data_IF_690477907060
#
_entry.id   IF_690477907060
#
_cell.length_a   1.000
_cell.length_b   1.000
_cell.length_c   1.000
_cell.angle_alpha   90.00
_cell.angle_beta   90.00
_cell.angle_gamma   90.00
#
_symmetry.space_group_name_H-M   'P 1'
#
loop_
_entity.id
_entity.type
_entity.pdbx_description
1 polymer ?
#
# COMPACT_ATOMS: atom_id res chain seq x y z
N UNK A 1 -28.99 -16.60 -19.39
CA UNK A 1 -28.54 -15.93 -18.73
C UNK A 1 -27.09 -16.71 -18.04
N UNK A 2 -26.40 -16.41 -18.77
CA UNK A 2 -25.03 -17.56 -18.16
C UNK A 2 -23.83 -16.66 -18.26
N UNK A 3 -23.40 -15.18 -17.04
CA UNK A 3 -22.63 -15.28 -16.54
C UNK A 3 -22.24 -14.61 -15.02
N UNK A 4 -22.73 -15.33 -14.13
CA UNK A 4 -22.70 -15.01 -12.35
C UNK A 4 -21.95 -16.84 -11.80
N UNK A 5 -21.41 -17.94 -12.58
CA UNK A 5 -21.11 -19.33 -12.68
C UNK A 5 -19.31 -19.24 -12.47
N UNK A 6 -19.07 -18.23 -13.16
CA UNK A 6 -17.35 -18.29 -13.14
C UNK A 6 -16.51 -17.35 -12.09
N UNK A 7 -16.84 -16.56 -11.40
CA UNK A 7 -15.51 -15.86 -10.40
C UNK A 7 -15.64 -16.69 -9.20
N UNK A 8 -16.09 -18.18 -8.53
CA UNK A 8 -15.31 -18.63 -7.31
C UNK A 8 -14.62 -19.61 -7.71
N UNK A 9 -13.96 -20.01 -9.24
CA UNK A 9 -13.02 -20.94 -8.52
C UNK A 9 -11.01 -20.34 -8.64
N UNK A 10 -10.94 -19.10 -8.65
CA UNK A 10 -9.75 -18.36 -8.76
C UNK A 10 -9.54 -18.36 -6.77
N UNK A 11 -9.82 -18.39 -5.41
CA UNK A 11 -8.99 -18.53 -4.11
C UNK A 11 -8.95 -19.46 -3.37
N UNK A 12 -8.52 -21.18 -4.40
CA UNK A 12 -8.07 -22.07 -3.84
C UNK A 12 -6.56 -22.68 -4.08
N UNK A 13 -6.12 -21.81 -3.10
CA UNK A 13 -4.69 -22.40 -3.00
C UNK A 13 -4.48 -23.58 -2.21
N UNK A 14 -3.85 -24.92 -2.77
CA UNK A 14 -4.23 -25.92 -2.00
C UNK A 14 -3.04 -26.09 -0.68
N UNK A 15 -3.32 -26.44 0.26
CA UNK A 15 -2.06 -26.59 1.50
C UNK A 15 -1.86 -27.95 1.65
N UNK A 16 -0.73 -28.43 1.11
CA UNK A 16 0.13 -29.13 1.97
C UNK A 16 -0.91 -30.79 1.49
N UNK A 17 0.20 -31.79 0.82
CA UNK A 17 0.18 -33.18 0.59
C UNK A 17 -0.28 -33.64 1.91
N UNK A 18 -1.15 -33.77 2.93
CA UNK A 18 -1.25 -34.66 4.06
C UNK A 18 -1.46 -36.10 3.28
N UNK A 19 -0.11 -37.10 3.89
CA UNK A 19 -0.10 -38.63 4.08
C UNK A 19 -1.28 -39.52 4.18
N UNK A 20 -1.81 -40.44 3.59
CA UNK A 20 -2.68 -41.20 3.59
C UNK A 20 -2.54 -41.56 4.86
N UNK A 21 -3.41 -41.30 5.97
CA UNK A 21 -3.55 -41.74 7.39
C UNK A 21 -4.29 -41.05 8.20
N UNK A 22 -5.18 -39.94 8.26
CA UNK A 22 -6.06 -39.19 8.94
C UNK A 22 -7.39 -39.32 8.69
N UNK A 23 -8.31 -40.88 8.62
CA UNK A 23 -9.31 -40.74 9.05
C UNK A 23 -10.09 -39.89 9.95
N UNK A 24 -10.59 -39.16 9.84
CA UNK A 24 -11.71 -38.73 11.19
C UNK A 24 -11.56 -37.81 11.83
N UNK A 25 -12.40 -36.60 12.03
CA UNK A 25 -12.90 -36.16 12.67
C UNK A 25 -13.25 -34.21 13.08
N UNK A 26 -14.20 -33.53 12.80
CA UNK A 26 -15.43 -34.43 12.76
C UNK A 26 -16.81 -32.97 11.92
N UNK A 27 -17.54 -33.38 11.77
CA UNK A 27 -18.70 -32.79 11.15
C UNK A 27 -18.99 -31.93 12.19
N UNK A 28 -19.22 -30.29 11.71
CA UNK A 28 -20.20 -29.73 12.25
C UNK A 28 -21.47 -29.67 11.52
N UNK A 29 -22.43 -29.96 12.49
CA UNK A 29 -24.15 -29.74 11.73
C UNK A 29 -24.95 -29.82 13.70
N UNK A 30 -25.65 -29.20 13.84
CA UNK A 30 -27.10 -28.60 14.02
C UNK A 30 -27.57 -30.13 15.15
N UNK A 31 -27.81 -30.05 16.49
CA UNK A 31 -28.68 -30.66 17.07
C UNK A 31 -30.33 -30.80 16.71
N UNK A 32 -31.00 -31.76 16.86
CA UNK A 32 -32.17 -31.29 16.71
C UNK A 32 -32.99 -32.85 16.36
N UNK A 33 -33.26 -33.47 17.41
CA UNK A 33 -34.55 -34.35 17.48
C UNK A 33 -34.24 -35.84 18.19
N UNK A 34 -34.71 -36.33 19.21
CA UNK A 34 -35.99 -37.44 19.63
C UNK A 34 -35.54 -38.70 19.15
N UNK A 35 -34.73 -39.08 20.67
CA UNK A 35 -35.34 -40.83 20.71
C UNK A 35 -36.44 -41.91 19.43
N UNK A 36 -35.34 -43.15 20.24
CA UNK A 36 -36.31 -44.77 20.04
C UNK A 36 -36.60 -44.90 18.52
N UNK A 37 -35.86 -46.10 17.88
CA UNK A 37 -35.84 -47.65 17.75
C UNK A 37 -35.61 -47.95 16.77
N UNK A 38 -34.66 -49.38 17.21
CA UNK A 38 -34.51 -50.97 16.22
C UNK A 38 -32.94 -50.66 15.80
N UNK A 39 -32.82 -52.11 16.56
CA UNK A 39 -31.31 -52.61 16.01
C UNK A 39 -31.78 -53.37 14.83
N UNK A 40 -31.32 -54.23 13.80
CA UNK A 40 -30.11 -55.05 14.31
C UNK A 40 -28.94 -55.23 13.03
N UNK A 41 -27.85 -55.46 13.28
CA UNK A 41 -26.86 -56.55 12.87
C UNK A 41 -26.53 -56.10 10.87
N UNK A 42 -25.24 -56.53 11.12
CA UNK A 42 -24.32 -57.24 10.79
C UNK A 42 -22.99 -57.33 10.26
N UNK A 43 -22.03 -57.55 10.99
CA UNK A 43 -21.15 -58.71 11.51
C UNK A 43 -20.07 -58.62 9.83
N UNK A 44 -19.06 -58.12 9.70
CA UNK A 44 -18.11 -58.86 9.19
C UNK A 44 -17.00 -58.60 10.13
N UNK A 45 -16.30 -59.95 10.85
CA UNK A 45 -14.54 -60.34 11.47
C UNK A 45 -14.24 -60.45 10.70
N UNK A 46 -12.45 -59.07 11.02
CA UNK A 46 -11.62 -60.64 11.12
C UNK A 46 -10.56 -60.58 12.07
N UNK A 47 -10.36 -61.68 13.09
CA UNK A 47 -8.94 -61.72 13.16
C UNK A 47 -8.41 -61.47 14.11
N UNK A 48 -8.28 -61.73 15.29
CA UNK A 48 -7.11 -62.24 16.31
C UNK A 48 -6.28 -61.36 16.81
N UNK A 49 -6.07 -61.04 17.58
CA UNK A 49 -5.30 -60.53 18.59
C UNK A 49 -4.03 -61.25 18.90
N UNK A 50 -2.86 -61.20 18.40
CA UNK A 50 -2.00 -62.01 19.02
C UNK A 50 -0.84 -60.35 19.22
N UNK A 51 -0.17 -60.52 20.52
CA UNK A 51 1.06 -59.43 20.54
C UNK A 51 2.41 -60.55 19.95
N UNK A 52 3.15 -59.58 19.92
CA UNK A 52 4.65 -59.94 20.84
C UNK A 52 5.31 -58.78 20.86
N UNK A 53 5.62 -58.30 22.38
CA UNK A 53 7.05 -58.09 23.17
C UNK A 53 6.98 -56.25 23.11
N UNK A 54 7.10 -55.56 24.15
CA UNK A 54 8.02 -54.61 24.29
C UNK A 54 8.91 -54.33 23.49
N UNK A 55 8.94 -53.18 23.06
CA UNK A 55 10.02 -52.07 22.49
C UNK A 55 11.20 -51.78 24.05
N UNK A 56 12.49 -51.60 23.75
CA UNK A 56 12.95 -51.08 24.97
C UNK A 56 12.79 -49.82 25.08
N UNK A 57 12.69 -49.21 26.36
CA UNK A 57 12.23 -47.64 26.64
C UNK A 57 13.38 -46.12 26.43
N UNK A 58 12.81 -45.95 25.39
CA UNK A 58 13.69 -45.00 24.75
C UNK A 58 14.37 -43.71 25.96
N UNK A 59 15.95 -43.91 26.26
CA UNK A 59 16.55 -42.74 26.69
C UNK A 59 16.13 -41.66 27.23
N UNK A 60 15.95 -40.86 28.14
CA UNK A 60 15.61 -39.67 28.45
C UNK A 60 16.29 -38.86 27.42
N UNK A 61 15.36 -37.88 26.55
CA UNK A 61 15.80 -37.33 25.36
C UNK A 61 16.54 -35.65 26.28
N UNK A 62 17.57 -34.91 25.97
CA UNK A 62 17.70 -33.98 26.68
C UNK A 62 16.73 -32.55 26.65
N UNK A 63 16.42 -32.23 27.45
CA UNK A 63 15.38 -31.22 28.10
C UNK A 63 15.96 -30.50 26.88
N UNK A 64 15.26 -29.83 26.31
CA UNK A 64 15.06 -28.59 25.35
C UNK A 64 15.12 -27.18 26.01
N UNK A 65 16.73 -27.09 26.37
CA UNK A 65 15.92 -25.48 27.03
C UNK A 65 14.99 -24.33 26.19
N UNK A 66 14.12 -23.84 27.19
CA UNK A 66 13.14 -23.45 26.94
C UNK A 66 13.29 -21.69 26.00
N UNK A 67 13.47 -22.03 24.27
CA UNK A 67 13.68 -20.99 23.71
C UNK A 67 12.66 -19.49 24.16
N UNK A 68 12.97 -18.39 24.89
CA UNK A 68 12.35 -17.30 25.09
C UNK A 68 12.22 -16.71 23.84
N UNK A 69 10.65 -16.75 23.69
CA UNK A 69 10.97 -16.01 22.35
C UNK A 69 11.22 -14.54 22.04
N UNK A 70 12.41 -14.04 21.46
CA UNK A 70 12.98 -12.96 21.44
C UNK A 70 12.02 -11.62 20.83
N UNK A 71 10.99 -10.77 21.06
CA UNK A 71 10.33 -9.90 20.74
C UNK A 71 11.62 -8.90 19.76
N UNK A 72 11.57 -9.15 18.69
CA UNK A 72 12.31 -8.27 17.61
C UNK A 72 11.57 -6.63 18.03
N UNK A 73 12.34 -5.86 18.78
CA UNK A 73 11.87 -4.49 18.72
C UNK A 73 11.36 -4.11 17.00
N UNK A 74 10.15 -3.38 17.05
CA UNK A 74 9.52 -2.59 16.41
C UNK A 74 10.58 -1.67 15.97
N UNK A 75 10.89 -1.52 14.56
CA UNK A 75 11.78 -0.22 14.44
C UNK A 75 10.91 1.13 14.48
N UNK A 76 11.53 1.77 15.32
CA UNK A 76 10.95 3.34 15.63
C UNK A 76 11.28 3.67 14.21
N UNK A 77 9.70 4.44 14.02
CA UNK A 77 9.85 5.13 12.59
C UNK A 77 10.33 6.08 12.21
N UNK A 78 11.40 6.51 11.93
CA UNK A 78 12.13 7.83 11.20
C UNK A 78 10.97 8.94 11.25
N UNK A 79 11.61 9.85 11.77
CA UNK A 79 10.64 11.19 11.53
C UNK A 79 10.58 11.84 10.01
N UNK A 80 9.58 11.79 9.26
CA UNK A 80 9.49 12.33 7.62
C UNK A 80 9.80 13.94 7.91
N UNK A 81 11.01 14.00 6.98
CA UNK A 81 12.09 14.99 6.51
C UNK A 81 10.87 16.14 5.22
N UNK A 82 10.21 17.20 5.77
CA UNK A 82 9.69 17.90 4.85
C UNK A 82 10.12 18.08 3.43
N UNK A 83 9.60 18.23 2.18
CA UNK A 83 10.41 18.57 1.38
C UNK A 83 10.75 19.79 0.72
N UNK A 84 11.49 20.18 -0.08
CA UNK A 84 12.18 22.00 -0.26
C UNK A 84 12.03 21.59 -2.03
N UNK A 85 11.46 22.84 -2.45
CA UNK A 85 11.46 23.08 -3.94
C UNK A 85 12.07 23.78 -4.23
N UNK A 86 12.50 23.94 -5.66
CA UNK A 86 13.25 25.12 -6.67
C UNK A 86 13.18 25.00 -7.50
N UNK A 87 12.98 25.69 -8.14
CA UNK A 87 12.79 26.49 -9.94
C UNK A 87 13.65 26.02 -10.82
N UNK A 88 13.60 24.73 -11.62
CA UNK A 88 14.79 24.39 -12.26
C UNK A 88 14.83 25.26 -13.25
N UNK A 89 13.87 25.69 -13.55
CA UNK A 89 13.29 26.51 -14.73
C UNK A 89 12.63 27.56 -15.13
N UNK A 90 12.73 29.32 -14.63
CA UNK A 90 11.77 30.33 -15.14
C UNK A 90 12.26 31.30 -16.53
N UNK A 91 11.50 31.92 -16.93
CA UNK A 91 11.50 32.88 -17.41
C UNK A 91 12.64 34.11 -16.98
N UNK A 92 13.29 34.99 -18.11
CA UNK A 92 13.58 36.30 -17.59
C UNK A 92 12.55 36.94 -16.54
N UNK A 93 13.02 37.52 -15.71
CA UNK A 93 12.32 38.85 -14.55
C UNK A 93 11.75 39.96 -15.83
N UNK A 94 11.91 39.93 -17.32
CA UNK A 94 11.00 41.03 -18.07
C UNK A 94 10.80 39.91 -18.98
N UNK A 95 9.22 39.70 -19.40
CA UNK A 95 9.08 38.87 -20.11
C UNK A 95 8.25 40.34 -21.32
N UNK A 96 8.86 40.21 -22.50
CA UNK A 96 8.32 41.12 -23.49
C UNK A 96 7.17 40.21 -24.49
N UNK A 97 6.23 41.08 -24.96
CA UNK A 97 5.26 40.44 -25.58
C UNK A 97 4.51 41.41 -26.25
N UNK A 98 4.08 41.18 -27.84
CA UNK A 98 3.65 42.12 -29.26
C UNK A 98 2.16 41.88 -28.61
N UNK A 99 1.18 41.11 -27.87
CA UNK A 99 -0.25 41.00 -27.34
C UNK A 99 -0.24 41.50 -25.90
N UNK A 100 -1.43 41.77 -25.79
CA UNK A 100 -2.29 41.16 -24.23
C UNK A 100 -1.88 40.40 -23.33
N UNK A 101 -0.93 39.51 -23.85
CA UNK A 101 -1.05 38.24 -22.67
C UNK A 101 0.85 37.66 -23.30
N UNK A 102 1.31 37.05 -22.45
CA UNK A 102 2.87 36.27 -22.90
C UNK A 102 2.39 34.94 -22.07
N UNK A 103 2.72 34.06 -22.74
CA UNK A 103 3.06 32.92 -22.70
C UNK A 103 4.36 32.15 -21.63
N UNK A 104 4.47 32.02 -20.72
CA UNK A 104 5.40 31.97 -19.74
C UNK A 104 5.19 30.31 -19.32
N UNK A 105 6.34 29.65 -19.08
CA UNK A 105 6.68 28.36 -18.96
C UNK A 105 7.64 28.55 -17.75
N UNK A 106 7.17 27.44 -16.42
CA UNK A 106 8.18 26.61 -15.66
C UNK A 106 8.36 25.29 -15.29
N UNK A 107 9.67 25.10 -14.94
CA UNK A 107 9.92 23.69 -14.44
C UNK A 107 10.09 23.75 -12.60
N UNK A 108 10.13 22.49 -11.80
CA UNK A 108 10.03 22.81 -11.00
C UNK A 108 11.00 21.20 -10.64
N UNK A 109 11.67 21.44 -9.61
CA UNK A 109 11.86 20.26 -8.97
C UNK A 109 11.60 20.24 -6.95
N UNK A 110 12.01 18.63 -7.21
CA UNK A 110 11.64 18.42 -5.36
C UNK A 110 12.88 18.06 -4.90
N UNK A 111 13.44 17.41 -4.10
CA UNK A 111 14.31 16.76 -3.28
C UNK A 111 14.17 15.72 -2.74
N UNK A 112 12.11 15.36 -2.59
CA UNK A 112 11.89 14.06 -2.61
C UNK A 112 11.15 13.98 -3.83
N UNK A 113 10.69 12.43 -3.82
CA UNK A 113 9.84 11.84 -4.92
C UNK A 113 9.33 10.83 -4.04
N UNK A 114 8.17 10.28 -4.15
CA UNK A 114 7.05 11.11 -5.60
C UNK A 114 6.94 12.02 -4.40
N UNK A 115 6.74 13.59 -5.28
CA UNK A 115 6.42 14.86 -4.22
C UNK A 115 4.96 15.61 -5.40
N UNK A 116 3.81 16.08 -4.93
CA UNK A 116 2.66 16.98 -5.41
C UNK A 116 3.19 17.95 -5.14
N UNK A 117 2.87 18.97 -6.58
CA UNK A 117 3.25 20.23 -6.80
C UNK A 117 2.22 21.20 -6.40
N UNK A 118 1.94 22.24 -5.28
CA UNK A 118 0.94 22.78 -5.40
C UNK A 118 1.39 23.85 -5.66
N UNK A 119 0.70 24.90 -6.80
CA UNK A 119 1.31 26.16 -7.74
C UNK A 119 0.23 27.19 -7.07
N UNK A 120 0.56 28.64 -6.45
CA UNK A 120 -0.27 29.73 -6.22
C UNK A 120 0.25 30.90 -7.53
N UNK A 121 -0.85 31.00 -8.26
CA UNK A 121 0.16 32.55 -9.39
C UNK A 121 -0.93 33.99 -8.64
N UNK A 122 -0.26 34.64 -8.50
CA UNK A 122 -0.43 36.45 -7.99
C UNK A 122 -0.70 36.17 -6.84
N UNK A 123 -2.51 36.61 -6.13
CA UNK A 123 -2.93 36.03 -5.35
C UNK A 123 -3.79 35.08 -4.82
N UNK A 124 -4.23 34.37 -5.82
CA UNK A 124 -4.75 33.45 -6.45
C UNK A 124 -4.58 32.24 -5.45
N UNK A 125 -5.14 31.41 -5.03
CA UNK A 125 -5.06 29.95 -4.66
C UNK A 125 -4.43 29.17 -4.36
N UNK A 126 -3.65 27.85 -3.96
CA UNK A 126 -2.99 26.71 -4.00
C UNK A 126 -3.50 25.64 -4.95
N UNK A 127 -3.10 25.24 -6.12
CA UNK A 127 -4.08 24.62 -6.93
C UNK A 127 -2.16 23.68 -6.90
N UNK A 128 -3.65 22.10 -7.36
CA UNK A 128 -2.12 20.68 -8.07
C UNK A 128 -1.97 21.56 -9.41
N UNK A 129 -0.64 21.45 -9.51
CA UNK A 129 0.37 21.81 -10.59
C UNK A 129 1.10 20.39 -10.92
N UNK A 130 1.40 19.98 -12.14
CA UNK A 130 2.62 19.29 -12.38
C UNK A 130 3.70 19.53 -11.54
N UNK A 131 4.96 18.59 -12.27
CA UNK A 131 6.31 19.21 -12.40
C UNK A 131 6.58 20.62 -13.25
N UNK A 132 5.76 20.90 -13.81
CA UNK A 132 5.82 22.62 -14.05
C UNK A 132 4.76 23.33 -14.53
N UNK A 133 4.44 24.33 -14.58
CA UNK A 133 3.62 25.23 -15.31
C UNK A 133 3.88 26.09 -16.31
N UNK A 134 2.66 26.05 -17.12
CA UNK A 134 2.75 26.46 -18.65
C UNK A 134 1.23 27.29 -19.20
N UNK A 135 1.65 28.71 -18.93
CA UNK A 135 0.02 29.67 -18.58
C UNK A 135 0.41 30.81 -19.56
N UNK A 136 -0.53 31.82 -19.90
CA UNK A 136 -0.78 32.99 -20.32
C UNK A 136 -0.94 33.83 -19.18
N UNK A 137 0.13 35.18 -18.70
CA UNK A 137 -0.13 36.22 -18.03
C UNK A 137 -0.01 37.25 -18.68
N UNK A 138 -1.09 38.35 -18.47
CA UNK A 138 -1.34 39.71 -18.86
C UNK A 138 0.27 40.46 -18.84
N UNK A 139 -0.47 41.64 -19.57
CA UNK A 139 0.71 42.63 -19.18
C UNK A 139 0.30 43.22 -17.48
N UNK A 140 1.49 42.92 -17.26
CA UNK A 140 1.76 43.32 -15.28
C UNK A 140 2.89 42.99 -14.84
N UNK A 141 2.39 42.89 -13.36
CA UNK A 141 3.65 42.22 -12.44
C UNK A 141 2.72 40.98 -12.22
N UNK A 142 3.54 40.14 -12.11
CA UNK A 142 2.68 38.91 -11.74
C UNK A 142 4.08 38.11 -10.50
N UNK A 143 3.76 37.05 -9.77
CA UNK A 143 4.56 36.01 -8.98
C UNK A 143 3.96 34.72 -9.01
N UNK A 144 4.69 33.83 -9.00
CA UNK A 144 4.43 32.64 -8.83
C UNK A 144 5.29 32.04 -7.68
N UNK A 145 4.51 30.88 -6.97
CA UNK A 145 4.71 30.51 -5.66
C UNK A 145 4.49 28.97 -5.80
N UNK A 146 5.67 27.98 -5.60
CA UNK A 146 5.36 26.22 -5.64
C UNK A 146 5.94 26.26 -4.35
N UNK A 147 5.06 24.91 -3.83
CA UNK A 147 5.38 24.07 -3.03
C UNK A 147 5.37 22.66 -3.28
N UNK A 148 5.97 22.33 -2.24
CA UNK A 148 5.73 20.03 -2.29
C UNK A 148 4.82 19.66 -1.63
N UNK A 149 4.58 18.51 -1.63
CA UNK A 149 3.64 17.93 -0.54
C UNK A 149 4.19 15.73 -0.79
N UNK A 150 5.03 15.75 0.02
CA UNK A 150 5.79 14.20 -0.10
C UNK A 150 4.88 13.29 0.20
N UNK A 151 4.61 12.29 0.31
CA UNK A 151 3.99 10.98 0.21
C UNK A 151 3.66 11.03 1.96
N UNK A 152 4.11 11.46 2.55
CA UNK A 152 3.63 11.37 4.29
C UNK A 152 2.89 12.65 4.45
N UNK A 153 2.32 13.21 3.18
CA UNK A 153 1.45 14.39 3.49
C UNK A 153 2.37 15.64 3.84
N UNK A 154 3.45 15.85 4.31
CA UNK A 154 4.11 17.40 4.66
C UNK A 154 4.13 18.02 3.53
N UNK A 155 4.26 19.30 4.13
CA UNK A 155 4.36 20.56 2.86
C UNK A 155 5.96 21.09 3.12
N UNK A 156 5.68 21.57 1.48
CA UNK A 156 7.50 22.43 1.90
C UNK A 156 7.58 23.72 2.73
N UNK A 157 8.03 23.98 3.62
CA UNK A 157 8.00 25.20 4.85
C UNK A 157 8.85 26.18 3.68
N UNK A 158 9.44 25.99 2.71
CA UNK A 158 10.42 27.02 2.28
C UNK A 158 9.69 26.95 1.05
N UNK A 159 8.67 27.53 0.59
CA UNK A 159 8.14 27.92 -0.83
C UNK A 159 8.60 28.85 -1.72
N UNK A 160 9.12 27.96 -3.23
CA UNK A 160 9.91 28.78 -4.22
C UNK A 160 8.79 30.08 -4.84
N UNK A 161 9.20 31.18 -5.07
CA UNK A 161 8.86 32.08 -4.94
C UNK A 161 9.44 32.99 -6.37
N UNK A 162 8.95 33.33 -7.16
CA UNK A 162 9.61 34.12 -8.50
C UNK A 162 8.53 34.83 -8.72
N UNK A 163 8.86 36.03 -8.93
CA UNK A 163 8.13 37.36 -9.17
C UNK A 163 9.23 38.04 -11.03
N UNK A 164 8.31 38.23 -11.73
CA UNK A 164 8.31 38.41 -12.73
C UNK A 164 7.31 39.77 -13.45
N UNK A 165 7.49 40.32 -14.60
CA UNK A 165 6.71 41.36 -15.18
C UNK A 165 6.66 41.43 -16.37
N UNK A 166 5.25 41.62 -17.09
CA UNK A 166 4.96 41.44 -18.73
C UNK A 166 4.64 42.98 -19.13
N UNK A 167 5.69 42.79 -20.06
CA UNK A 167 5.65 44.47 -20.92
C UNK A 167 5.28 44.44 -21.84
N UNK A 168 4.07 45.02 -22.93
CA UNK A 168 4.49 45.28 -23.92
C UNK A 168 5.65 45.77 -25.17
N UNK A 169 5.51 45.42 -26.06
CA UNK A 169 6.83 45.76 -26.72
C UNK A 169 6.12 46.91 -27.56
N UNK A 170 6.51 48.31 -27.53
CA UNK A 170 5.72 49.22 -28.37
C UNK A 170 6.67 49.25 -29.21
#
# INVERSE_FOLDING_TARGET
PARVAAALRASAVAIGTSGQCAVGAGLIEAEGAVETLLLPESEVTPLACAAPLSPPEPEPSPTPTPLTPIVTPTPTPTPAAAPTTSFKWHPPRLVRTRGRTARVAFRFASDQSPATFLCAVDRGGYRVCGAGLARSFAIGAHMVRVEARNAAGLLDATAAVFSFRVKPVG
#
